data_IF_354913803977
#
_entry.id   IF_354913803977
#
_cell.length_a   1.000
_cell.length_b   1.000
_cell.length_c   1.000
_cell.angle_alpha   90.00
_cell.angle_beta   90.00
_cell.angle_gamma   90.00
#
_symmetry.space_group_name_H-M   'P 1'
#
loop_
_entity.id
_entity.type
_entity.pdbx_description
1 polymer ?
#
# COMPACT_ATOMS: atom_id res chain seq x y z
N UNK A 1 -10.31 -8.18 12.08
CA UNK A 1 -9.90 -8.65 10.59
C UNK A 1 -8.71 -9.25 9.94
N UNK A 2 -7.22 -9.30 10.72
CA UNK A 2 -6.33 -9.41 10.59
C UNK A 2 -6.45 -11.40 10.92
N UNK A 3 -7.23 -11.31 12.09
CA UNK A 3 -7.93 -12.92 12.62
C UNK A 3 -8.62 -13.66 11.41
N UNK A 4 -9.04 -13.07 11.06
CA UNK A 4 -10.07 -13.99 10.28
C UNK A 4 -9.73 -13.89 8.80
N UNK A 5 -8.73 -12.81 8.05
CA UNK A 5 -8.59 -12.26 7.12
C UNK A 5 -7.31 -13.29 6.59
N UNK A 6 -6.19 -13.06 7.57
CA UNK A 6 -5.00 -13.55 7.33
C UNK A 6 -3.96 -14.73 8.34
N UNK A 7 -4.63 -14.32 9.75
CA UNK A 7 -3.79 -15.66 10.18
C UNK A 7 -4.36 -16.51 9.98
N UNK A 8 -6.00 -16.74 10.69
CA UNK A 8 -6.32 -18.30 10.45
C UNK A 8 -5.86 -19.41 9.33
N UNK A 9 -5.19 -18.72 8.20
CA UNK A 9 -4.54 -19.35 7.02
C UNK A 9 -3.49 -19.92 7.46
N UNK A 10 -2.29 -19.53 8.66
CA UNK A 10 -1.51 -20.01 8.99
C UNK A 10 -0.58 -20.12 7.68
N UNK A 11 0.19 -21.21 7.10
CA UNK A 11 0.56 -21.91 6.04
C UNK A 11 0.20 -21.93 4.96
N UNK A 12 -1.18 -22.01 5.01
CA UNK A 12 -2.04 -22.88 4.19
C UNK A 12 -1.68 -22.29 2.36
N UNK A 13 -1.34 -21.01 2.58
CA UNK A 13 -0.99 -19.82 0.92
C UNK A 13 0.21 -19.23 1.00
N UNK A 14 0.87 -19.36 0.05
CA UNK A 14 1.54 -18.51 -0.26
C UNK A 14 1.53 -17.13 -0.25
N UNK A 15 2.69 -16.27 0.29
CA UNK A 15 2.38 -15.08 0.75
C UNK A 15 1.38 -14.34 -0.63
N UNK A 16 2.07 -14.14 -1.87
CA UNK A 16 1.54 -13.58 -2.87
C UNK A 16 -0.16 -13.91 -2.82
N UNK A 17 -0.10 -15.44 -2.80
CA UNK A 17 -1.69 -15.77 -2.66
C UNK A 17 -2.58 -15.52 -1.73
N UNK A 18 -2.26 -15.61 -0.71
CA UNK A 18 -3.21 -14.76 0.19
C UNK A 18 -2.59 -13.43 0.54
N UNK A 19 -2.22 -12.61 -0.26
CA UNK A 19 -2.42 -11.02 -0.31
C UNK A 19 -3.42 -11.00 -1.52
N UNK A 20 -3.25 -11.46 -2.53
CA UNK A 20 -4.33 -11.25 -3.74
C UNK A 20 -5.93 -11.82 -3.26
N UNK A 21 -5.77 -13.05 -2.91
CA UNK A 21 -6.83 -13.89 -1.74
C UNK A 21 -8.18 -12.43 -0.90
N UNK A 22 -7.06 -11.53 0.01
CA UNK A 22 -7.57 -10.53 0.92
C UNK A 22 -7.87 -9.49 0.47
N UNK A 23 -6.76 -9.01 -0.05
CA UNK A 23 -6.99 -7.37 -1.05
C UNK A 23 -7.79 -7.57 -2.28
N UNK A 24 -7.69 -8.68 -2.92
CA UNK A 24 -8.47 -8.15 -4.18
C UNK A 24 -7.12 -8.24 -5.11
N UNK A 25 -5.78 -7.69 -4.91
CA UNK A 25 -4.84 -7.53 -6.08
C UNK A 25 -3.63 -8.18 -5.16
N UNK A 26 -2.71 -8.25 -6.69
CA UNK A 26 -1.26 -9.03 -6.56
C UNK A 26 -1.00 -7.87 -5.25
N UNK A 27 0.14 -8.13 -4.35
CA UNK A 27 0.93 -6.94 -3.96
C UNK A 27 1.72 -6.15 -4.31
N UNK A 28 1.46 -4.32 -4.99
CA UNK A 28 2.05 -3.70 -5.31
C UNK A 28 2.26 -2.47 -4.03
N UNK A 29 3.23 -1.89 -4.64
CA UNK A 29 4.07 -0.49 -3.51
C UNK A 29 2.98 0.78 -3.33
N UNK A 30 1.93 0.74 -4.40
CA UNK A 30 1.09 2.17 -4.48
C UNK A 30 0.38 2.50 -2.66
N UNK A 31 0.06 1.36 -2.57
CA UNK A 31 -0.78 2.08 -1.34
C UNK A 31 -0.06 1.88 0.22
N UNK A 32 1.17 1.87 0.45
CA UNK A 32 2.19 1.87 1.07
C UNK A 32 2.28 3.41 0.78
N UNK A 33 3.00 3.95 -0.36
CA UNK A 33 3.85 5.01 -0.90
C UNK A 33 2.33 6.01 -0.81
N UNK A 34 1.39 5.80 -0.51
CA UNK A 34 -0.10 6.77 -0.47
C UNK A 34 0.09 7.17 0.89
N UNK A 35 -0.47 5.51 1.88
CA UNK A 35 -0.15 6.41 3.23
C UNK A 35 1.02 7.28 3.55
N UNK A 36 2.28 6.71 3.36
CA UNK A 36 3.34 7.43 3.72
C UNK A 36 3.12 8.93 3.45
N UNK A 37 2.77 9.33 1.28
CA UNK A 37 2.10 10.69 1.35
C UNK A 37 1.41 11.09 1.94
N UNK A 38 0.45 10.66 2.50
CA UNK A 38 -0.88 11.21 3.14
C UNK A 38 -0.42 11.81 5.06
N UNK A 39 0.38 10.33 5.50
CA UNK A 39 0.55 10.81 7.11
C UNK A 39 1.82 12.22 6.88
N UNK A 40 2.63 11.94 6.17
CA UNK A 40 3.53 12.87 6.44
C UNK A 40 3.51 13.91 6.00
N UNK A 41 2.88 13.98 4.47
CA UNK A 41 2.36 15.26 4.26
C UNK A 41 1.39 16.04 5.07
N UNK A 42 0.58 15.30 5.94
CA UNK A 42 -0.31 16.17 6.87
C UNK A 42 0.84 16.58 7.92
N UNK A 43 1.61 16.03 8.31
CA UNK A 43 2.30 15.67 9.50
C UNK A 43 3.38 16.96 9.47
N UNK A 44 4.17 16.97 8.38
CA UNK A 44 4.73 18.00 8.19
C UNK A 44 4.65 19.23 6.99
N UNK A 45 3.33 19.04 6.72
CA UNK A 45 2.64 20.51 5.41
C UNK A 45 3.57 20.29 4.50
N UNK A 46 4.18 19.32 4.19
CA UNK A 46 4.71 19.14 2.30
C UNK A 46 3.56 19.20 1.96
N UNK A 47 3.53 19.91 0.66
CA UNK A 47 2.92 19.47 -0.35
C UNK A 47 3.57 19.30 -1.56
N UNK A 48 3.28 17.93 -1.95
CA UNK A 48 4.07 17.30 -2.81
C UNK A 48 3.43 18.05 -4.38
N UNK A 49 4.01 19.06 -4.53
CA UNK A 49 4.26 19.28 -5.54
C UNK A 49 4.91 18.72 -6.99
N UNK A 50 4.29 18.16 -7.51
CA UNK A 50 5.05 17.46 -8.76
C UNK A 50 5.51 18.07 -9.82
N UNK A 51 7.05 18.20 -9.83
CA UNK A 51 7.98 18.81 -11.09
C UNK A 51 6.78 18.11 -11.83
N UNK A 52 5.42 19.18 -12.28
CA UNK A 52 5.20 18.89 -13.90
C UNK A 52 7.02 19.00 -15.08
N UNK A 53 7.59 18.20 -15.47
CA UNK A 53 8.30 18.23 -16.80
C UNK A 53 7.76 18.93 -17.85
N UNK A 54 8.40 20.48 -17.51
CA UNK A 54 8.50 21.20 -18.72
C UNK A 54 9.74 21.23 -19.34
N UNK A 55 10.00 19.93 -19.89
CA UNK A 55 10.86 20.52 -20.87
C UNK A 55 10.62 21.20 -22.21
N UNK A 56 11.58 22.60 -22.31
CA UNK A 56 11.85 23.00 -23.81
C UNK A 56 12.81 22.19 -23.95
#
# INVERSE_FOLDING_TARGET
WLNDRVHRWGRQYRAADLIKRVTGQTLTPEPFIQDLREKFGTLYQFSTTSPTSSSQ
#
